data_IF_531808635667
#
_entry.id   IF_531808635667
#
_cell.length_a   1.000
_cell.length_b   1.000
_cell.length_c   1.000
_cell.angle_alpha   90.00
_cell.angle_beta   90.00
_cell.angle_gamma   90.00
#
_symmetry.space_group_name_H-M   'P 1'
#
loop_
_entity.id
_entity.type
_entity.pdbx_description
1 polymer ?
#
# COMPACT_ATOMS: atom_id res chain seq x y z
N UNK A 1 14.16 -6.99 -0.09
CA UNK A 1 13.71 -7.83 -0.76
C UNK A 1 12.64 -6.63 -1.54
N UNK A 2 12.76 -6.35 -2.92
CA UNK A 2 11.57 -5.71 -3.48
C UNK A 2 10.10 -6.32 -3.39
N UNK A 3 8.83 -5.47 -2.96
CA UNK A 3 7.83 -5.91 -2.75
C UNK A 3 6.86 -5.22 -3.33
N UNK A 4 5.82 -5.52 -3.92
CA UNK A 4 4.94 -4.70 -4.77
C UNK A 4 3.37 -5.14 -3.81
N UNK A 5 3.02 -4.12 -3.22
CA UNK A 5 1.80 -4.60 -2.47
C UNK A 5 0.81 -3.68 -3.46
N UNK A 6 -0.75 -4.76 -3.82
CA UNK A 6 -1.39 -4.06 -4.82
C UNK A 6 -2.96 -4.21 -3.89
N UNK A 7 -3.67 -3.02 -3.87
CA UNK A 7 -4.73 -3.20 -3.01
C UNK A 7 -5.72 -1.98 -4.08
N UNK A 8 -7.29 -2.40 -4.01
CA UNK A 8 -8.06 -1.09 -4.67
C UNK A 8 -8.34 -0.05 -4.04
N UNK A 9 -7.99 0.13 -2.42
CA UNK A 9 -7.88 1.00 -1.40
C UNK A 9 -6.77 0.94 -0.57
N UNK A 10 -6.09 1.70 0.00
CA UNK A 10 -4.73 1.96 0.38
C UNK A 10 -5.29 3.17 1.50
N UNK A 11 -6.37 2.60 2.29
CA UNK A 11 -6.87 3.98 3.63
C UNK A 11 -7.79 2.25 4.26
N UNK A 12 -7.69 2.58 5.38
CA UNK A 12 -8.33 1.68 6.54
C UNK A 12 -9.89 1.30 6.04
N UNK A 13 -10.26 0.62 4.56
CA UNK A 13 -11.94 0.57 4.11
C UNK A 13 -12.14 -0.83 4.89
N UNK A 14 -12.06 -1.71 5.07
CA UNK A 14 -11.78 -3.40 5.40
C UNK A 14 -11.27 -3.55 5.65
N UNK A 15 -11.07 -5.11 5.96
CA UNK A 15 -10.56 -6.13 6.28
C UNK A 15 -9.19 -6.59 5.65
N UNK A 16 -9.28 -6.74 4.33
CA UNK A 16 -8.24 -6.74 3.24
C UNK A 16 -7.43 -5.62 2.68
N UNK A 17 -8.22 -4.58 3.22
CA UNK A 17 -7.36 -3.31 2.91
C UNK A 17 -5.70 -3.03 3.75
N UNK A 18 -7.16 -3.41 5.60
CA UNK A 18 -6.30 -3.38 6.62
C UNK A 18 -4.94 -4.30 6.97
N UNK A 19 -5.06 -5.73 6.16
CA UNK A 19 -4.46 -6.63 5.99
C UNK A 19 -2.83 -6.19 5.38
N UNK A 20 -3.55 -5.45 4.01
CA UNK A 20 -2.32 -5.03 2.62
C UNK A 20 -1.84 -4.05 3.85
N UNK A 21 -2.17 -3.02 4.30
CA UNK A 21 -1.46 -1.82 5.16
C UNK A 21 -0.57 -2.85 6.09
N UNK A 22 -1.23 -3.14 6.80
CA UNK A 22 -0.31 -4.00 8.48
C UNK A 22 0.78 -4.90 7.50
N UNK A 23 0.46 -5.64 6.46
CA UNK A 23 1.56 -6.63 5.87
C UNK A 23 2.57 -5.64 5.14
N UNK A 24 2.06 -4.54 4.78
CA UNK A 24 3.18 -3.37 4.10
C UNK A 24 4.59 -2.76 5.35
N UNK A 25 3.62 -2.63 6.65
CA UNK A 25 4.38 -1.85 7.51
C UNK A 25 5.14 -3.20 7.79
N UNK A 26 5.12 -4.60 7.87
CA UNK A 26 5.56 -5.06 8.96
C UNK A 26 7.03 -5.66 7.99
N UNK A 27 6.12 -5.24 7.04
CA UNK A 27 7.47 -6.19 5.76
C UNK A 27 8.54 -5.25 5.65
N UNK A 28 8.22 -3.78 5.36
CA UNK A 28 8.88 -2.80 5.85
C UNK A 28 10.49 -2.58 7.30
N UNK A 29 9.45 -2.98 8.23
CA UNK A 29 10.08 -2.89 9.36
C UNK A 29 11.16 -4.03 9.75
N UNK A 30 10.63 -5.07 8.98
CA UNK A 30 12.26 -6.38 8.27
C UNK A 30 12.95 -6.06 7.35
N UNK A 31 13.31 -4.77 7.27
CA UNK A 31 14.13 -3.96 5.94
C UNK A 31 13.51 -4.39 4.69
N UNK A 32 12.25 -4.48 4.65
CA UNK A 32 12.26 -5.04 2.80
C UNK A 32 11.57 -3.50 2.00
N UNK A 33 12.07 -2.98 0.83
CA UNK A 33 11.77 -2.21 0.22
C UNK A 33 10.53 -2.75 -0.21
N UNK A 34 9.57 -1.56 0.40
CA UNK A 34 7.82 -2.24 -0.06
C UNK A 34 7.17 -0.92 -0.48
N UNK A 35 6.98 -1.02 -1.77
CA UNK A 35 5.72 -0.21 -1.92
C UNK A 35 4.40 -0.36 -2.52
N UNK A 36 3.44 0.38 -1.94
CA UNK A 36 2.23 -0.11 -2.74
C UNK A 36 1.58 0.52 -3.79
N UNK A 37 0.44 0.05 -4.20
CA UNK A 37 -0.32 0.37 -5.43
C UNK A 37 -1.35 0.02 -5.39
N UNK A 38 -2.35 1.24 -5.98
CA UNK A 38 -3.70 1.19 -5.55
C UNK A 38 -4.36 2.36 -6.54
N UNK A 39 -6.14 1.87 -6.87
CA UNK A 39 -6.54 2.99 -7.69
C UNK A 39 -6.50 4.22 -6.98
N UNK A 40 -6.56 5.63 -7.83
CA UNK A 40 -6.66 6.88 -7.42
C UNK A 40 -7.88 7.11 -6.29
N UNK A 41 -7.89 7.11 -5.46
CA UNK A 41 -9.01 7.60 -4.77
C UNK A 41 -8.79 8.77 -3.54
N UNK A 42 -9.58 9.59 -3.25
CA UNK A 42 -9.48 11.04 -2.34
C UNK A 42 -8.89 10.48 -1.28
N UNK A 43 -9.23 9.19 -0.80
CA UNK A 43 -8.63 8.71 0.42
C UNK A 43 -7.66 8.19 0.94
N UNK A 44 -6.62 7.74 -0.14
CA UNK A 44 -5.59 6.97 -0.24
C UNK A 44 -4.53 8.54 0.22
N UNK A 45 -3.66 8.08 0.81
CA UNK A 45 -2.14 8.53 1.63
C UNK A 45 -1.54 8.95 0.06
N UNK A 46 -0.84 9.82 0.11
CA UNK A 46 0.00 10.50 -1.04
C UNK A 46 0.72 9.03 -1.45
N UNK A 47 0.58 8.59 -2.38
CA UNK A 47 1.25 7.00 -3.06
C UNK A 47 2.84 7.94 -3.83
N UNK A 48 3.71 6.62 -3.93
CA UNK A 48 4.99 7.26 -4.44
C UNK A 48 4.72 7.54 -5.80
N UNK A 49 3.75 6.87 -6.50
CA UNK A 49 3.72 6.73 -7.98
C UNK A 49 2.58 7.05 -8.17
N UNK A 50 1.89 7.91 -7.97
CA UNK A 50 0.41 8.35 -8.54
C UNK A 50 0.37 9.03 -9.71
N UNK A 51 1.66 9.32 -10.29
CA UNK A 51 1.60 10.11 -11.89
C UNK A 51 1.21 9.08 -12.84
N UNK A 52 1.52 7.36 -12.46
CA UNK A 52 1.40 6.29 -13.53
C UNK A 52 -0.20 5.94 -13.45
N UNK A 53 -1.34 6.98 -13.02
CA UNK A 53 -2.96 6.62 -13.27
C UNK A 53 -3.48 7.86 -13.93
#
# INVERSE_FOLDING_TARGET
MKILLINKFLYPKGGDAISTLKTGKLLSENGHEVVFWGMKHPSNNKLSFEDFF
#
